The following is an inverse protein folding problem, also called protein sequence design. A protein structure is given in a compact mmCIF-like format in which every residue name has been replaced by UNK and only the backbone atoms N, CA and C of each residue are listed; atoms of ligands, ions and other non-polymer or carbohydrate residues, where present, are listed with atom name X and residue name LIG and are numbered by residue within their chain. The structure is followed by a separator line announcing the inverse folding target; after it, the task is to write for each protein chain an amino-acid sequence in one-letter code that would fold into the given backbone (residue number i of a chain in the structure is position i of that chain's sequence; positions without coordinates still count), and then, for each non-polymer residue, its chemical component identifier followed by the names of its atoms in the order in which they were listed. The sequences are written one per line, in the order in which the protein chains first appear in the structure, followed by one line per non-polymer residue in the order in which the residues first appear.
data_IF_554288645248
#
_entry.id   IF_554288645248
#
_cell.length_a   1.000
_cell.length_b   1.000
_cell.length_c   1.000
_cell.angle_alpha   90.00
_cell.angle_beta   90.00
_cell.angle_gamma   90.00
#
_symmetry.space_group_name_H-M   'P 1'
#
loop_
_entity.id
_entity.type
_entity.pdbx_description
1 polymer ?
#
# COMPACT_ATOMS: atom_id res chain seq x y z
N UNK A 1 3.50 -5.63 -6.54
CA UNK A 1 2.58 -5.94 -4.80
C UNK A 1 3.61 -6.48 -3.77
N UNK A 2 3.63 -7.76 -3.29
CA UNK A 2 3.52 -8.22 -2.18
C UNK A 2 5.36 -8.04 -1.92
N UNK A 3 6.88 -8.00 -3.13
CA UNK A 3 7.51 -7.23 -2.82
C UNK A 3 7.86 -5.52 -2.43
N UNK A 4 7.11 -4.86 -2.54
CA UNK A 4 6.86 -4.07 -2.31
C UNK A 4 6.33 -3.38 -0.99
N UNK A 5 5.35 -3.99 -0.71
CA UNK A 5 5.33 -4.36 0.98
C UNK A 5 6.13 -4.83 1.68
N UNK A 6 6.47 -5.92 1.84
CA UNK A 6 7.88 -6.13 2.33
C UNK A 6 8.50 -5.28 2.31
N UNK A 7 9.21 -4.63 1.37
CA UNK A 7 10.22 -3.48 1.60
C UNK A 7 9.46 -2.45 2.17
N UNK A 8 8.89 -1.85 2.19
CA UNK A 8 8.04 -0.96 2.89
C UNK A 8 7.94 -1.63 4.60
N UNK A 9 7.51 -2.41 4.86
CA UNK A 9 7.63 -2.93 5.74
C UNK A 9 8.73 -3.10 6.63
N UNK A 10 10.11 -3.75 6.06
CA UNK A 10 11.11 -3.49 5.96
C UNK A 10 11.70 -1.99 6.37
N UNK A 11 11.23 -1.28 5.85
CA UNK A 11 11.75 0.65 5.82
C UNK A 11 11.36 0.97 7.09
N UNK A 12 9.94 0.04 7.35
CA UNK A 12 9.01 0.87 8.93
C UNK A 12 9.28 0.23 10.28
N UNK A 13 10.94 -0.71 9.94
CA UNK A 13 11.07 -1.95 11.39
C UNK A 13 9.87 -2.15 11.76
N UNK A 14 8.74 -3.07 10.97
CA UNK A 14 7.71 -3.41 11.36
C UNK A 14 7.52 -4.66 10.63
N UNK A 15 6.01 -5.42 10.78
CA UNK A 15 6.15 -6.71 10.50
C UNK A 15 5.21 -6.39 9.29
N UNK A 16 4.96 -7.38 7.88
CA UNK A 16 3.65 -7.40 7.00
C UNK A 16 2.62 -7.30 7.81
N UNK A 17 2.61 -8.25 8.76
CA UNK A 17 1.10 -8.49 9.65
C UNK A 17 0.76 -6.38 9.86
N UNK A 18 1.20 -6.45 10.65
CA UNK A 18 1.60 -4.60 11.10
C UNK A 18 1.05 -4.05 10.09
N UNK A 19 1.53 -3.57 9.14
CA UNK A 19 2.09 -2.74 7.92
C UNK A 19 0.15 -3.10 7.32
N UNK A 20 -0.25 -4.19 7.15
CA UNK A 20 -1.38 -4.49 6.05
C UNK A 20 -2.57 -4.02 7.68
N UNK A 21 -2.31 -4.72 8.78
CA UNK A 21 -3.47 -4.08 9.38
C UNK A 21 -3.66 -2.56 9.67
N UNK A 22 -2.74 -1.43 9.49
CA UNK A 22 -2.17 -0.03 9.56
C UNK A 22 -3.40 -0.05 8.38
N UNK A 23 -2.80 -0.62 7.27
CA UNK A 23 -3.30 -0.17 5.64
C UNK A 23 -5.14 -0.53 6.03
N UNK A 24 -5.29 -1.68 6.67
CA UNK A 24 -6.68 -1.72 6.67
C UNK A 24 -7.79 -1.17 7.20
N UNK A 25 -6.99 -0.49 8.82
CA UNK A 25 -8.01 0.01 9.52
C UNK A 25 -8.18 1.47 9.23
N UNK A 26 -6.97 2.45 8.38
CA UNK A 26 -7.38 3.28 7.72
C UNK A 26 -8.24 3.67 6.74
N UNK A 27 -8.29 2.37 6.08
CA UNK A 27 -9.28 2.15 5.07
C UNK A 27 -10.58 2.17 5.74
N UNK A 28 -10.75 1.25 6.58
CA UNK A 28 -12.50 1.17 7.61
C UNK A 28 -12.38 2.67 7.94
N UNK A 29 -11.76 3.39 8.51
CA UNK A 29 -11.93 4.91 8.33
C UNK A 29 -11.85 5.60 8.05
N UNK A 30 -11.61 5.44 6.49
CA UNK A 30 -11.81 6.01 4.87
C UNK A 30 -10.37 7.28 5.48
N UNK A 31 -9.55 7.24 6.27
CA UNK A 31 -8.39 7.97 6.15
C UNK A 31 -7.12 7.33 5.33
N UNK A 32 -6.35 8.19 4.84
CA UNK A 32 -5.09 7.56 3.84
C UNK A 32 -4.25 7.05 4.85
N UNK A 33 -3.33 5.85 4.31
CA UNK A 33 -2.39 4.99 5.41
C UNK A 33 -0.85 5.52 5.11
N UNK A 34 -0.38 6.35 4.15
CA UNK A 34 0.34 6.60 3.87
C UNK A 34 0.60 8.37 4.07
N UNK A 35 1.76 9.05 4.34
CA UNK A 35 2.18 9.93 4.17
C UNK A 35 2.81 10.74 2.80
N UNK A 36 2.79 11.51 2.47
CA UNK A 36 3.24 12.16 1.24
C UNK A 36 4.84 11.51 0.95
N UNK A 37 5.41 11.41 1.75
CA UNK A 37 7.09 10.97 2.07
C UNK A 37 7.15 9.73 1.91
N UNK A 38 6.03 8.80 2.78
CA UNK A 38 5.92 7.31 2.48
C UNK A 38 5.10 6.95 1.11
N UNK A 39 4.65 7.80 0.36
CA UNK A 39 4.16 7.43 -0.98
C UNK A 39 5.43 7.81 -1.56
N UNK A 40 6.39 8.35 -1.56
CA UNK A 40 8.05 8.81 -3.00
C UNK A 40 8.09 7.40 -2.10
N UNK A 41 8.30 7.21 -1.02
CA UNK A 41 8.75 5.40 -0.59
C UNK A 41 8.38 4.87 -2.02
N UNK A 42 7.30 4.29 -1.67
CA UNK A 42 6.57 3.03 -2.33
C UNK A 42 6.93 3.53 -3.84
N UNK A 43 6.88 5.02 -4.25
CA UNK A 43 7.20 4.68 -5.79
C UNK A 43 8.77 4.47 -6.33
N UNK A 44 9.55 4.40 -5.26
CA UNK A 44 10.67 3.98 -5.39
C UNK A 44 10.67 2.66 -5.48
N UNK A 45 10.17 2.14 -4.88
CA UNK A 45 9.87 0.44 -4.59
C UNK A 45 9.40 -0.05 -5.76
N UNK A 46 8.47 0.54 -6.12
CA UNK A 46 7.72 0.09 -8.01
C UNK A 46 8.71 0.56 -8.76
N UNK A 47 9.34 1.34 -8.89
CA UNK A 47 10.50 1.15 -9.81
C UNK A 47 11.05 0.13 -10.05
N UNK A 48 11.96 -0.17 -8.31
CA UNK A 48 12.83 -0.98 -8.45
C UNK A 48 12.54 -2.26 -8.69
N UNK A 49 11.15 -2.77 -8.42
CA UNK A 49 10.58 -4.21 -8.48
C UNK A 49 10.18 -4.10 -9.54
N UNK A 50 10.08 -3.26 -11.03
CA UNK A 50 9.27 -3.15 -11.76
C UNK A 50 7.62 -3.46 -11.43
N UNK A 51 7.12 -3.14 -10.58
CA UNK A 51 5.64 -3.25 -10.32
C UNK A 51 5.04 -2.04 -11.31
N UNK A 52 4.50 -2.48 -11.98
CA UNK A 52 3.24 -1.49 -13.60
C UNK A 52 2.04 -1.42 -12.53
N UNK A 53 1.65 -2.34 -11.50
CA UNK A 53 0.30 -2.24 -11.20
C UNK A 53 -0.29 -0.87 -10.63
N UNK A 54 -1.50 -0.64 -10.77
CA UNK A 54 -1.99 0.60 -10.76
C UNK A 54 -3.64 0.05 -9.93
N UNK A 55 -4.13 1.07 -9.17
CA UNK A 55 -5.22 0.97 -8.40
C UNK A 55 -6.30 0.47 -9.67
N UNK A 56 -6.43 1.12 -10.73
CA UNK A 56 -7.23 0.80 -11.82
C UNK A 56 -7.10 -1.22 -12.51
N UNK A 57 -5.93 -1.47 -11.98
CA UNK A 57 -5.77 -2.90 -12.70
C UNK A 57 -6.31 -4.13 -11.73
N UNK A 58 -6.61 -3.54 -10.66
CA UNK A 58 -7.36 -4.21 -9.15
C UNK A 58 -8.77 -4.96 -9.57
N UNK A 59 -9.21 -6.76 -10.03
CA UNK A 59 -9.76 -7.01 -10.05
C UNK A 59 -10.74 -7.51 -9.22
N UNK A 60 -12.10 -6.93 -9.79
CA UNK A 60 -13.10 -6.04 -9.02
C UNK A 60 -13.66 -5.71 -7.50
N UNK A 61 -12.89 -5.09 -6.78
CA UNK A 61 -12.99 -4.61 -6.25
C UNK A 61 -13.83 -3.49 -6.16
N UNK A 62 -15.35 -3.26 -6.46
CA UNK A 62 -16.33 -2.53 -6.38
C UNK A 62 -17.29 -1.93 -5.39
N UNK A 63 -16.75 -0.78 -4.27
CA UNK A 63 -17.57 -0.19 -3.49
C UNK A 63 -18.57 0.27 -4.30
N UNK A 64 -19.92 -0.08 -3.55
CA UNK A 64 -21.30 0.68 -4.24
C UNK A 64 -21.15 1.79 -3.76
N UNK A 65 -21.12 2.94 -4.28
CA UNK A 65 -21.60 4.28 -3.65
C UNK A 65 -22.87 4.22 -3.24
N UNK A 66 -23.37 4.80 -2.04
CA UNK A 66 -24.52 4.74 -1.65
C UNK A 66 -25.03 6.40 -1.75
#
# INVERSE_FOLDING_TARGET
MLKVLKAVAEQKDMTLGDLLEGIVLHAFEGKAPFSQQTLKEIEQFKVLYGMTLRASDSHNLKERRR
#
